data_IF_304336305963
#
_entry.id   IF_304336305963
#
_cell.length_a   1.000
_cell.length_b   1.000
_cell.length_c   1.000
_cell.angle_alpha   90.00
_cell.angle_beta   90.00
_cell.angle_gamma   90.00
#
_symmetry.space_group_name_H-M   'P 1'
#
loop_
_entity.id
_entity.type
_entity.pdbx_description
1 polymer ?
#
# COMPACT_ATOMS: atom_id res chain seq x y z
N UNK A 1 4.00 -6.30 -12.21
CA UNK A 1 4.63 -5.76 -11.02
C UNK A 1 5.76 -6.14 -10.59
N UNK A 2 6.75 -5.42 -9.89
CA UNK A 2 7.26 -6.24 -8.68
C UNK A 2 6.65 -5.83 -7.16
N UNK A 3 7.55 -6.44 -6.05
CA UNK A 3 6.72 -6.38 -5.05
C UNK A 3 6.53 -5.41 -4.10
N UNK A 4 6.95 -3.91 -4.44
CA UNK A 4 7.28 -3.13 -4.10
C UNK A 4 6.10 -1.88 -4.71
N UNK A 5 5.74 -2.13 -6.14
CA UNK A 5 5.03 -1.82 -6.61
C UNK A 5 3.59 -2.30 -6.20
N UNK A 6 3.54 -3.41 -6.31
CA UNK A 6 2.07 -4.39 -5.29
C UNK A 6 2.12 -3.45 -4.28
N UNK A 7 2.61 -3.93 -3.16
CA UNK A 7 2.22 -2.92 -1.98
C UNK A 7 2.15 -1.39 -1.86
N UNK A 8 2.84 -0.66 -2.63
CA UNK A 8 2.44 0.51 -2.63
C UNK A 8 1.38 0.98 -3.60
N UNK A 9 0.84 0.18 -4.92
CA UNK A 9 -0.55 0.30 -5.30
C UNK A 9 -1.83 0.01 -4.41
N UNK A 10 -1.87 -0.79 -3.22
CA UNK A 10 -2.60 -1.38 -2.42
C UNK A 10 -2.24 -0.39 -1.06
N UNK A 11 -1.55 0.18 -0.63
CA UNK A 11 -1.44 1.12 -0.19
C UNK A 11 -2.27 2.26 -0.38
N UNK A 12 -1.44 2.89 -1.79
CA UNK A 12 -2.26 4.51 -1.94
C UNK A 12 -3.80 4.03 -2.55
N UNK A 13 -4.47 2.85 -3.04
CA UNK A 13 -5.43 3.05 -3.05
C UNK A 13 -6.21 2.85 -1.41
N UNK A 14 -5.90 2.04 -0.66
CA UNK A 14 -6.86 1.73 0.70
C UNK A 14 -6.45 3.32 1.64
N UNK A 15 -5.24 4.55 1.25
CA UNK A 15 -5.23 5.58 2.03
C UNK A 15 -6.69 6.24 1.37
N UNK A 16 -6.72 6.37 -0.47
CA UNK A 16 -7.76 6.83 -0.84
C UNK A 16 -9.24 6.84 -0.49
N UNK A 17 -9.36 6.01 -0.26
CA UNK A 17 -10.49 5.51 0.08
C UNK A 17 -10.66 5.54 1.71
N UNK A 18 -9.76 5.98 2.52
CA UNK A 18 -9.81 6.18 3.87
C UNK A 18 -9.81 7.50 4.11
N UNK A 19 -9.74 8.49 3.22
CA UNK A 19 -8.89 9.70 3.61
C UNK A 19 -7.49 9.81 3.93
N UNK A 20 -6.79 8.80 4.01
CA UNK A 20 -5.27 9.20 5.24
C UNK A 20 -4.34 9.43 3.70
N UNK A 21 -3.37 10.51 4.39
CA UNK A 21 -2.81 10.88 3.64
C UNK A 21 -1.49 10.16 3.80
N UNK A 22 -0.97 10.39 2.72
CA UNK A 22 0.92 9.48 2.42
C UNK A 22 1.94 10.02 3.64
N UNK A 23 1.81 11.06 3.89
CA UNK A 23 2.38 11.91 5.23
C UNK A 23 2.33 11.76 6.26
N UNK A 24 0.81 11.00 6.67
CA UNK A 24 0.51 10.49 7.84
C UNK A 24 1.01 8.85 7.78
N UNK A 25 1.35 8.32 6.76
CA UNK A 25 1.73 6.99 6.81
C UNK A 25 3.25 7.23 6.83
N UNK A 26 4.23 7.88 6.15
CA UNK A 26 5.44 7.83 6.19
C UNK A 26 6.17 9.13 6.91
N UNK A 27 5.43 9.90 7.69
CA UNK A 27 5.94 10.54 9.10
C UNK A 27 6.80 11.43 8.05
N UNK A 28 7.11 12.05 6.80
CA UNK A 28 7.54 13.08 6.21
C UNK A 28 7.52 12.68 4.64
N UNK A 29 9.35 12.61 3.87
CA UNK A 29 9.05 11.98 2.72
C UNK A 29 8.61 11.02 2.12
N UNK A 30 7.35 11.51 1.33
CA UNK A 30 6.34 10.51 0.53
C UNK A 30 6.62 9.97 -0.76
N UNK A 31 8.46 10.62 -1.06
CA UNK A 31 8.53 10.42 -2.52
C UNK A 31 8.82 9.43 -2.84
N UNK A 32 9.35 8.40 -2.43
CA UNK A 32 9.77 6.34 -3.00
C UNK A 32 8.02 6.01 -2.63
N UNK A 33 7.63 6.62 -1.77
CA UNK A 33 6.03 5.80 -1.78
C UNK A 33 4.93 6.20 -2.63
N UNK A 34 4.77 7.32 -3.31
CA UNK A 34 4.35 7.72 -3.95
C UNK A 34 4.82 7.08 -5.66
N UNK A 35 6.43 7.06 -5.87
CA UNK A 35 6.59 6.30 -6.86
C UNK A 35 7.01 4.89 -6.63
N UNK A 36 6.12 4.36 -6.12
CA UNK A 36 6.30 2.84 -5.35
C UNK A 36 7.39 2.35 -5.71
N UNK A 37 8.86 2.49 -5.53
CA UNK A 37 10.01 2.56 -5.03
C UNK A 37 10.70 2.20 -3.64
N UNK A 38 10.08 3.06 -3.11
CA UNK A 38 10.53 2.80 -1.17
C UNK A 38 10.79 1.49 -0.97
N UNK A 39 11.79 1.43 -0.41
CA UNK A 39 12.16 -0.13 0.59
C UNK A 39 11.39 0.28 2.14
N UNK A 40 10.93 -0.75 2.67
CA UNK A 40 9.99 -0.88 3.63
C UNK A 40 10.30 -2.19 4.63
N UNK A 41 10.27 -1.92 5.77
CA UNK A 41 10.71 -2.80 6.74
C UNK A 41 8.86 -3.34 7.04
N UNK A 42 8.96 -4.64 7.95
CA UNK A 42 8.06 -5.16 8.32
C UNK A 42 7.23 -4.47 9.58
N UNK A 43 8.25 -3.83 10.35
CA UNK A 43 7.85 -2.87 11.24
C UNK A 43 6.72 -1.80 10.57
N UNK A 44 7.36 -1.25 9.67
CA UNK A 44 6.13 -0.20 9.16
C UNK A 44 5.39 -0.56 8.09
N UNK A 45 4.89 -1.60 7.76
CA UNK A 45 4.14 -2.70 6.82
C UNK A 45 2.82 -3.05 8.27
N UNK A 46 3.40 -2.82 9.30
CA UNK A 46 2.13 -3.07 10.41
C UNK A 46 1.36 -1.83 10.75
N UNK A 47 2.37 -1.05 11.39
CA UNK A 47 2.05 0.44 11.18
C UNK A 47 1.49 1.20 10.35
N UNK A 48 1.76 1.05 9.00
CA UNK A 48 0.79 0.89 8.03
C UNK A 48 -0.87 0.67 7.95
N UNK A 49 -0.45 -0.69 8.11
CA UNK A 49 -1.90 -1.43 8.24
C UNK A 49 -2.86 -0.74 9.35
N UNK A 50 -2.17 -0.64 10.71
CA UNK A 50 -3.14 -0.59 11.70
C UNK A 50 -3.76 1.07 11.56
N UNK A 51 -2.85 1.91 10.54
CA UNK A 51 -3.70 3.17 10.60
C UNK A 51 -4.59 3.38 9.50
N UNK A 52 -4.46 2.27 8.55
CA UNK A 52 -5.41 2.04 7.58
C UNK A 52 -6.53 1.25 8.05
N UNK A 53 -6.73 0.61 8.95
CA UNK A 53 -7.55 -0.60 9.74
C UNK A 53 -7.66 -1.23 9.31
N UNK A 54 -6.73 -2.17 8.75
CA UNK A 54 -6.45 -3.25 8.08
C UNK A 54 -5.69 -4.57 8.48
N UNK A 55 -6.61 -5.45 9.24
CA UNK A 55 -6.35 -6.33 10.30
C UNK A 55 -4.97 -7.54 9.54
N UNK A 56 -5.32 -8.02 8.34
CA UNK A 56 -5.07 -9.07 7.21
C UNK A 56 -3.88 -8.02 6.63
N UNK A 57 -2.59 -7.69 7.09
CA UNK A 57 -1.39 -6.84 6.11
C UNK A 57 -0.88 -7.52 5.06
N UNK A 58 -0.97 -8.76 4.77
CA UNK A 58 -0.82 -9.80 3.64
C UNK A 58 -1.60 -9.38 2.15
N UNK A 59 -2.72 -8.88 2.57
CA UNK A 59 -3.66 -8.70 1.17
C UNK A 59 -2.57 -7.24 0.78
N UNK A 60 -1.89 -6.32 1.21
CA UNK A 60 -1.19 -5.24 0.87
C UNK A 60 -0.26 -6.06 -0.24
N UNK A 61 0.03 -7.26 -0.13
CA UNK A 61 0.96 -7.88 -0.87
C UNK A 61 0.67 -8.42 -2.33
N UNK A 62 -0.81 -8.54 -2.59
CA UNK A 62 -1.53 -9.46 -3.26
C UNK A 62 -1.59 -8.26 -4.44
N UNK A 63 -1.29 -9.39 -5.70
CA UNK A 63 -1.88 -8.84 -6.60
C UNK A 63 -3.41 -9.28 -7.04
N UNK A 64 -4.73 -8.44 -7.56
CA UNK A 64 -5.46 -9.45 -7.44
C UNK A 64 -5.43 -8.96 -9.44
N UNK A 65 -5.78 -10.40 -9.72
CA UNK A 65 -5.33 -10.53 -11.34
C UNK A 65 -6.91 -9.85 -11.95
N UNK A 66 -6.66 -9.31 -12.71
CA UNK A 66 -8.21 -8.67 -13.46
C UNK A 66 -8.65 -10.16 -14.11
N UNK A 67 -9.64 -10.80 -13.47
CA UNK A 67 -10.52 -11.54 -14.20
C UNK A 67 -10.96 -11.23 -15.62
N UNK A 68 -10.35 -12.05 -16.53
CA UNK A 68 -10.67 -11.51 -17.92
C UNK A 68 -12.16 -12.20 -18.10
N UNK A 69 -13.65 -12.16 -17.41
CA UNK A 69 -14.52 -12.67 -17.55
C UNK A 69 -15.42 -11.62 -18.15
N UNK A 70 -15.14 -10.98 -18.66
CA UNK A 70 -15.69 -9.88 -19.74
C UNK A 70 -15.16 -9.57 -21.02
N UNK A 71 -15.24 -10.30 -22.11
CA UNK A 71 -14.62 -10.39 -23.53
C UNK A 71 -15.91 -10.87 -24.09
#
# INVERSE_FOLDING_TARGET
MNILEVFWTNVHYQAEEKGVTFTALMGGNTTGAKNKTANITLKKVQEIAEILGIDDYASLFEQVEEETWMN
#
